data_IF_406723164186
#
_entry.id   IF_406723164186
#
_cell.length_a   1.000
_cell.length_b   1.000
_cell.length_c   1.000
_cell.angle_alpha   90.00
_cell.angle_beta   90.00
_cell.angle_gamma   90.00
#
_symmetry.space_group_name_H-M   'P 1'
#
loop_
_entity.id
_entity.type
_entity.pdbx_description
1 polymer ?
#
# COMPACT_ATOMS: atom_id res chain seq x y z
N UNK A 1 -11.25 -27.14 2.58
CA UNK A 1 -11.11 -28.64 3.26
C UNK A 1 -9.84 -28.97 3.18
N UNK A 2 -9.07 -28.27 1.67
CA UNK A 2 -7.66 -28.66 1.92
C UNK A 2 -6.35 -27.53 2.19
N UNK A 3 -7.26 -26.89 3.34
CA UNK A 3 -6.53 -25.75 4.48
C UNK A 3 -5.26 -26.70 4.97
N UNK A 4 -5.50 -27.68 5.67
CA UNK A 4 -4.40 -28.67 6.72
C UNK A 4 -3.19 -29.02 5.53
N UNK A 5 -3.06 -29.38 4.32
CA UNK A 5 -1.89 -29.37 3.44
C UNK A 5 -1.21 -28.06 3.28
N UNK A 6 -1.50 -27.22 3.73
CA UNK A 6 -0.88 -25.56 3.32
C UNK A 6 0.52 -25.72 4.53
N UNK A 7 1.41 -25.67 3.84
CA UNK A 7 3.02 -25.22 5.19
C UNK A 7 2.04 -24.15 5.99
N UNK A 8 1.94 -24.49 7.31
CA UNK A 8 1.41 -23.29 8.55
C UNK A 8 2.60 -22.95 8.92
N UNK A 9 3.53 -23.03 8.83
CA UNK A 9 4.92 -22.57 9.41
C UNK A 9 5.56 -21.48 8.27
N UNK A 10 5.75 -20.55 8.93
CA UNK A 10 6.98 -19.50 7.72
C UNK A 10 7.70 -20.10 7.12
N UNK A 11 7.96 -19.29 6.12
CA UNK A 11 9.12 -19.96 4.71
C UNK A 11 10.62 -18.87 5.27
N UNK A 12 11.70 -19.77 6.10
CA UNK A 12 12.65 -19.04 6.46
C UNK A 12 13.10 -18.69 4.84
N UNK A 13 13.70 -17.20 4.93
CA UNK A 13 14.34 -16.89 4.08
C UNK A 13 15.34 -16.01 3.84
N UNK A 14 16.17 -16.68 6.04
CA UNK A 14 17.00 -15.90 5.72
C UNK A 14 18.48 -15.82 5.50
N UNK A 15 18.92 -16.66 4.32
CA UNK A 15 19.53 -16.95 3.81
C UNK A 15 19.81 -16.09 2.61
N UNK A 16 18.82 -15.93 2.01
CA UNK A 16 18.63 -14.86 0.35
C UNK A 16 17.91 -13.41 0.95
N UNK A 17 17.48 -13.60 2.26
CA UNK A 17 17.20 -11.74 2.83
C UNK A 17 18.59 -11.18 2.65
N UNK A 18 18.65 -10.15 1.77
CA UNK A 18 19.33 -9.02 1.43
C UNK A 18 19.07 -7.43 1.99
N UNK A 19 19.65 -7.03 2.81
CA UNK A 19 19.24 -5.78 3.46
C UNK A 19 19.27 -4.35 2.18
N UNK A 20 18.47 -3.60 2.47
CA UNK A 20 18.34 -2.37 1.13
C UNK A 20 19.03 -1.72 1.98
N UNK A 21 20.26 -1.20 1.43
CA UNK A 21 20.17 0.60 1.70
C UNK A 21 20.63 1.52 0.74
N UNK A 22 19.72 2.37 1.06
CA UNK A 22 19.76 3.61 0.35
C UNK A 22 18.58 3.44 -0.79
N UNK A 23 18.18 3.84 -1.91
CA UNK A 23 16.93 4.07 -2.52
C UNK A 23 17.03 3.29 -3.97
N UNK A 24 18.45 2.58 -4.09
CA UNK A 24 18.45 2.11 -5.38
C UNK A 24 18.36 0.58 -5.10
N UNK A 25 18.58 -0.27 -6.70
CA UNK A 25 18.98 -1.94 -6.42
C UNK A 25 19.50 -2.16 -7.64
N UNK A 26 20.66 -2.69 -7.40
CA UNK A 26 21.10 -3.43 -8.65
C UNK A 26 20.58 -4.18 -9.56
N UNK A 27 19.97 -5.01 -8.53
CA UNK A 27 18.63 -6.14 -9.33
C UNK A 27 17.48 -5.28 -10.01
N UNK A 28 17.75 -4.29 -9.67
CA UNK A 28 16.15 -3.35 -10.06
C UNK A 28 16.49 -2.02 -11.05
N UNK A 29 17.72 -2.29 -11.65
CA UNK A 29 18.24 -0.59 -12.18
C UNK A 29 16.76 0.21 -12.60
N UNK A 30 17.06 1.93 -12.57
CA UNK A 30 16.05 2.61 -12.71
C UNK A 30 14.67 2.35 -11.61
N UNK A 31 14.74 1.43 -10.85
CA UNK A 31 13.53 1.89 -9.42
C UNK A 31 14.29 2.13 -8.39
N UNK A 32 13.82 3.27 -8.25
CA UNK A 32 13.70 3.77 -6.56
C UNK A 32 13.27 3.26 -5.85
N UNK A 33 13.42 2.57 -4.33
CA UNK A 33 13.13 2.28 -3.07
C UNK A 33 12.37 2.90 -2.50
N UNK A 34 11.53 2.86 -1.93
CA UNK A 34 10.87 4.45 -1.06
C UNK A 34 10.02 3.68 0.14
N UNK A 35 10.69 3.84 1.90
CA UNK A 35 9.87 4.00 2.52
C UNK A 35 8.93 4.27 2.87
N UNK A 36 7.65 3.24 2.98
CA UNK A 36 6.54 3.81 3.24
C UNK A 36 5.20 2.81 4.25
N UNK A 37 5.93 3.43 5.65
CA UNK A 37 5.44 2.60 6.69
C UNK A 37 4.50 2.87 6.96
N UNK A 38 3.52 1.94 8.06
CA UNK A 38 2.32 2.12 8.11
C UNK A 38 1.38 0.82 8.36
N UNK A 39 1.54 0.17 7.34
CA UNK A 39 0.54 -1.17 7.18
C UNK A 39 1.58 -2.04 7.88
N UNK A 40 3.54 -1.35 7.39
CA UNK A 40 3.64 -2.08 8.36
C UNK A 40 5.27 -1.40 8.63
N UNK A 41 6.13 -1.63 9.66
CA UNK A 41 7.09 -0.42 10.19
C UNK A 41 8.22 -0.91 8.51
N UNK A 42 8.40 -2.12 8.24
CA UNK A 42 9.50 -1.40 7.40
C UNK A 42 8.66 -2.15 5.73
N UNK A 43 7.72 -1.73 5.80
CA UNK A 43 7.18 -1.75 4.28
C UNK A 43 8.02 -0.91 3.42
N UNK A 44 7.99 -1.38 2.30
CA UNK A 44 8.12 -0.52 0.77
C UNK A 44 7.60 -0.48 -0.19
N UNK A 45 7.75 0.97 -1.25
CA UNK A 45 7.00 0.93 -2.55
C UNK A 45 8.24 1.25 -3.24
N UNK A 46 8.12 0.97 -4.52
CA UNK A 46 8.90 0.93 -5.82
C UNK A 46 8.52 2.14 -6.71
N UNK A 47 9.32 3.14 -7.22
CA UNK A 47 8.73 3.93 -7.96
C UNK A 47 10.02 4.15 -9.83
N UNK A 48 9.35 3.95 -10.35
CA UNK A 48 10.17 4.22 -11.30
C UNK A 48 10.02 5.37 -12.35
N UNK A 49 11.22 6.27 -12.55
CA UNK A 49 10.77 7.74 -13.15
C UNK A 49 10.74 7.60 -14.63
N UNK A 50 11.25 6.63 -15.15
CA UNK A 50 10.63 7.37 -16.44
C UNK A 50 9.58 6.77 -17.61
N UNK A 51 8.66 6.22 -16.68
CA UNK A 51 7.10 5.59 -17.32
C UNK A 51 6.37 5.75 -15.76
N UNK A 52 6.63 6.93 -15.14
CA UNK A 52 5.70 6.98 -13.85
C UNK A 52 5.42 5.89 -13.21
N UNK A 53 6.09 4.94 -13.36
CA UNK A 53 5.45 3.32 -12.85
C UNK A 53 5.42 3.35 -11.39
N UNK A 54 4.24 2.80 -10.61
CA UNK A 54 4.11 3.05 -9.13
C UNK A 54 4.11 1.77 -8.53
N UNK A 55 5.00 0.66 -7.92
CA UNK A 55 4.34 -0.68 -6.81
C UNK A 55 4.86 -0.21 -5.91
N UNK A 56 3.07 -0.02 -5.16
CA UNK A 56 2.35 0.20 -4.04
C UNK A 56 2.86 -0.67 -2.97
N UNK A 57 2.67 -1.68 -2.96
CA UNK A 57 2.73 -3.01 -1.93
C UNK A 57 1.29 -2.94 -1.35
N UNK A 58 1.34 -2.75 -0.17
CA UNK A 58 -0.07 -2.87 1.09
C UNK A 58 0.29 -1.14 0.96
N UNK A 59 0.51 -0.28 0.98
CA UNK A 59 0.68 1.37 1.38
C UNK A 59 -0.77 1.54 0.62
N UNK A 60 -1.53 1.01 0.47
CA UNK A 60 -2.91 0.87 -0.27
C UNK A 60 -3.06 0.02 -1.28
N UNK A 61 -4.69 0.02 -1.08
CA UNK A 61 -5.17 -0.95 -2.46
C UNK A 61 -5.96 -0.44 -3.87
N UNK A 62 -6.43 -1.09 -4.42
CA UNK A 62 -7.36 -0.64 -5.48
C UNK A 62 -8.98 -1.10 -6.23
N UNK A 63 -8.99 -2.37 -4.74
CA UNK A 63 -10.32 -2.84 -4.65
C UNK A 63 -10.76 -2.67 -2.89
N UNK A 64 -11.82 -2.24 -3.20
CA UNK A 64 -12.55 -2.56 -1.66
C UNK A 64 -12.47 -4.14 -1.11
N UNK A 65 -11.39 -4.67 -0.90
CA UNK A 65 -11.82 -6.09 0.08
C UNK A 65 -12.69 -6.70 1.07
N UNK A 66 -13.47 -5.74 1.39
CA UNK A 66 -14.73 -5.50 2.36
C UNK A 66 -16.02 -5.46 1.41
N UNK A 67 -16.25 -5.21 0.68
CA UNK A 67 -17.77 -4.91 -0.23
C UNK A 67 -17.53 -5.97 -1.52
N UNK A 68 -18.46 -7.07 -0.65
CA UNK A 68 -19.01 -7.99 -1.81
C UNK A 68 -19.87 -7.20 -3.10
N UNK A 69 -20.05 -5.85 -3.08
CA UNK A 69 -21.44 -5.27 -3.93
C UNK A 69 -19.98 -4.59 -5.22
N UNK A 70 -18.98 -4.32 -4.16
CA UNK A 70 -17.85 -3.68 -5.45
C UNK A 70 -17.64 -4.74 -6.67
N UNK A 71 -18.14 -5.82 -6.31
CA UNK A 71 -17.92 -7.08 -7.47
C UNK A 71 -18.61 -6.58 -8.72
N UNK A 72 -19.78 -6.11 -8.77
CA UNK A 72 -20.89 -6.11 -9.48
C UNK A 72 -20.70 -5.32 -10.69
N UNK A 73 -19.58 -3.92 -10.35
CA UNK A 73 -19.38 -2.77 -10.40
C UNK A 73 -18.04 -2.74 -11.63
N UNK A 74 -17.19 -4.08 -10.84
CA UNK A 74 -15.82 -3.99 -11.47
C UNK A 74 -14.60 -2.64 -11.90
N UNK A 75 -15.35 -1.47 -11.27
CA UNK A 75 -14.81 0.18 -11.32
C UNK A 75 -13.48 -0.13 -10.29
N UNK A 76 -12.44 -0.12 -10.74
CA UNK A 76 -11.12 -0.19 -9.87
C UNK A 76 -11.24 1.25 -8.61
N UNK A 77 -10.81 0.98 -7.45
CA UNK A 77 -11.70 2.43 -6.78
C UNK A 77 -10.17 2.17 -5.69
N UNK A 78 -9.49 3.34 -5.59
CA UNK A 78 -8.36 3.33 -4.65
C UNK A 78 -8.79 3.52 -3.11
N UNK A 79 -8.11 2.57 -2.21
CA UNK A 79 -8.91 2.65 -1.13
C UNK A 79 -7.54 2.43 0.10
N UNK A 80 -8.03 2.86 1.41
CA UNK A 80 -6.56 2.29 2.34
C UNK A 80 -5.77 1.29 2.44
N UNK A 81 -4.84 1.03 2.97
CA UNK A 81 -4.29 -0.28 3.27
C UNK A 81 -5.35 -1.47 3.94
N UNK A 82 -4.85 -2.11 3.80
CA UNK A 82 -5.81 -3.34 4.72
C UNK A 82 -5.72 -3.49 6.27
N UNK A 83 -6.83 -2.58 6.62
CA UNK A 83 -6.90 -2.29 7.94
C UNK A 83 -6.42 -3.26 9.52
N UNK A 84 -6.96 -4.69 8.94
CA UNK A 84 -6.52 -5.67 9.68
C UNK A 84 -4.58 -5.65 10.17
N UNK A 85 -3.94 -5.70 9.66
CA UNK A 85 -2.96 -4.87 9.48
C UNK A 85 -2.21 -4.11 10.09
N UNK A 86 -2.80 -2.90 9.51
CA UNK A 86 -1.96 -1.49 9.74
C UNK A 86 -1.90 -0.79 10.95
N UNK A 87 -0.86 -1.12 11.75
CA UNK A 87 -0.45 -0.35 13.08
C UNK A 87 -0.60 0.64 13.38
N UNK A 88 0.11 1.43 11.81
CA UNK A 88 0.25 2.53 12.02
C UNK A 88 -0.34 4.05 11.08
N UNK A 89 -1.34 4.07 11.50
CA UNK A 89 -2.24 5.09 10.44
C UNK A 89 -1.60 6.68 10.03
N UNK A 90 -0.72 6.98 10.89
CA UNK A 90 -0.14 8.26 10.87
C UNK A 90 0.73 8.09 9.66
N UNK A 91 1.96 6.86 9.98
CA UNK A 91 3.10 6.56 9.13
C UNK A 91 2.30 5.68 7.49
N UNK A 92 0.82 5.46 7.51
CA UNK A 92 0.15 4.94 6.24
C UNK A 92 0.11 6.57 5.80
N UNK A 93 -0.47 7.14 6.52
CA UNK A 93 -0.80 8.78 5.60
C UNK A 93 0.15 9.38 5.09
N UNK A 94 1.23 9.58 5.95
CA UNK A 94 2.69 10.05 5.04
C UNK A 94 3.02 9.23 4.40
N UNK A 95 3.21 7.97 4.41
CA UNK A 95 3.14 7.46 3.30
C UNK A 95 2.56 7.30 1.67
N UNK A 96 1.22 7.63 1.98
CA UNK A 96 0.50 7.83 0.97
C UNK A 96 0.67 9.43 0.30
N UNK A 97 0.86 10.17 0.83
CA UNK A 97 1.22 11.94 0.36
C UNK A 97 2.50 11.81 -0.27
N UNK A 98 3.63 11.02 0.61
CA UNK A 98 4.77 10.73 -0.51
C UNK A 98 4.62 10.26 -2.17
N UNK A 99 3.71 9.54 -2.20
CA UNK A 99 3.76 9.17 -3.47
C UNK A 99 2.48 9.48 -4.05
N UNK A 100 1.73 9.83 -3.38
CA UNK A 100 0.65 11.04 -4.16
C UNK A 100 1.51 12.28 -5.23
N UNK A 101 2.76 12.85 -4.71
CA UNK A 101 3.81 13.66 -4.87
C UNK A 101 4.31 13.61 -6.38
N UNK A 102 4.28 12.26 -6.08
CA UNK A 102 5.04 11.27 -6.94
C UNK A 102 4.21 11.55 -8.62
N UNK A 103 2.96 11.69 -8.43
CA UNK A 103 2.35 11.82 -9.71
C UNK A 103 2.22 10.12 -10.89
N UNK A 104 2.16 9.30 -10.58
CA UNK A 104 2.17 8.08 -11.10
C UNK A 104 1.29 7.86 -11.77
N UNK A 105 1.53 7.69 -13.48
CA UNK A 105 0.60 6.87 -14.43
C UNK A 105 -0.19 5.82 -14.26
N UNK A 106 0.84 4.79 -13.70
CA UNK A 106 0.51 3.62 -13.25
C UNK A 106 0.65 3.19 -12.36
N UNK A 107 -0.60 2.42 -11.10
CA UNK A 107 -0.48 2.11 -10.22
C UNK A 107 -0.54 0.69 -9.90
N UNK A 108 0.28 -0.19 -9.30
CA UNK A 108 0.14 -1.57 -9.20
C UNK A 108 0.30 -1.68 -7.72
N UNK A 109 -0.91 -2.70 -7.54
CA UNK A 109 -1.06 -2.68 -5.67
C UNK A 109 -0.48 -3.99 -5.60
N UNK A 110 -0.72 -4.65 -4.00
CA UNK A 110 -0.29 -5.45 -3.61
C UNK A 110 -2.09 -6.42 -3.73
N UNK A 111 -2.79 -5.42 -3.37
CA UNK A 111 -4.36 -6.23 -3.63
C UNK A 111 -4.88 -5.50 -4.75
N UNK A 112 -5.96 -6.28 -5.62
CA UNK A 112 -6.92 -5.39 -6.92
C UNK A 112 -6.19 -5.26 -7.84
N UNK A 113 -6.57 -4.49 -9.02
CA UNK A 113 -5.99 -4.65 -10.49
C UNK A 113 -5.13 -3.64 -10.05
N UNK A 114 -3.90 -3.57 -11.43
CA UNK A 114 -3.53 -2.12 -11.64
C UNK A 114 -4.27 -0.96 -12.58
N UNK A 115 -3.86 -0.03 -12.06
CA UNK A 115 -4.71 1.23 -12.12
C UNK A 115 -3.99 1.80 -12.95
N UNK A 116 -5.17 2.35 -14.28
CA UNK A 116 -4.24 3.66 -15.42
C UNK A 116 -5.28 4.68 -15.17
N UNK A 117 -4.18 5.83 -16.08
CA UNK A 117 -5.63 6.45 -16.38
C UNK A 117 -4.84 8.45 -15.97
N UNK A 118 -5.53 9.34 -17.00
CA UNK A 118 -5.20 10.73 -17.02
C UNK A 118 -5.86 10.96 -15.20
N UNK A 119 -7.04 10.75 -14.99
CA UNK A 119 -6.88 10.48 -13.58
C UNK A 119 -6.80 10.44 -11.98
N UNK A 120 -6.04 9.46 -12.24
CA UNK A 120 -4.96 8.66 -11.13
C UNK A 120 -4.62 9.55 -9.99
N UNK A 121 -3.86 10.35 -10.72
CA UNK A 121 -3.06 11.63 -10.02
C UNK A 121 -4.14 11.93 -9.19
N UNK A 122 -5.10 12.35 -9.61
CA UNK A 122 -5.97 13.41 -8.53
C UNK A 122 -6.44 12.65 -7.68
N UNK A 123 -6.94 11.05 -8.59
CA UNK A 123 -7.40 10.12 -7.00
C UNK A 123 -6.87 9.99 -6.10
N UNK A 124 -5.66 9.48 -6.55
CA UNK A 124 -4.57 9.53 -5.03
C UNK A 124 -4.34 10.92 -4.35
N UNK A 125 -4.29 12.04 -4.88
CA UNK A 125 -3.60 13.44 -4.16
C UNK A 125 -5.65 13.63 -3.37
N UNK A 126 -6.21 12.92 -4.17
CA UNK A 126 -7.75 13.41 -3.28
C UNK A 126 -7.79 12.15 -2.13
N UNK A 127 -7.41 11.31 -1.96
CA UNK A 127 -7.11 10.07 -1.10
C UNK A 127 -6.35 10.62 -0.15
N UNK A 128 -5.20 11.15 -0.66
CA UNK A 128 -3.94 11.99 0.46
C UNK A 128 -4.45 12.96 1.42
N UNK A 129 -5.65 13.51 0.80
CA UNK A 129 -5.65 15.19 1.44
C UNK A 129 -6.66 14.56 1.98
N UNK A 130 -7.36 13.36 1.85
CA UNK A 130 -8.40 13.34 2.52
C UNK A 130 -8.39 11.60 3.24
N UNK A 131 -7.14 11.54 3.63
CA UNK A 131 -6.74 10.13 3.71
C UNK A 131 -7.99 9.58 4.88
N UNK A 132 -8.12 10.39 6.43
CA UNK A 132 -9.05 9.87 7.10
C UNK A 132 -10.48 9.20 6.15
N UNK A 133 -10.76 9.96 5.57
CA UNK A 133 -12.04 9.82 5.40
C UNK A 133 -12.24 8.46 3.65
N UNK A 134 -11.32 8.15 3.68
CA UNK A 134 -11.09 7.05 2.19
C UNK A 134 -10.36 6.07 2.29
N UNK A 135 -9.24 6.15 3.39
CA UNK A 135 -8.18 5.21 3.64
C UNK A 135 -8.69 4.73 4.92
N UNK A 136 -8.78 5.34 6.00
CA UNK A 136 -8.73 5.21 7.65
C UNK A 136 -10.30 4.59 8.06
N UNK A 137 -10.21 3.26 8.72
CA UNK A 137 -12.00 2.73 8.85
C UNK A 137 -12.10 3.32 10.20
N UNK A 138 -13.31 3.35 10.27
CA UNK A 138 -14.22 3.80 11.30
C UNK A 138 -13.52 2.69 12.54
N UNK A 139 -13.29 1.70 12.56
CA UNK A 139 -13.38 0.80 13.42
C UNK A 139 -12.03 -0.43 13.26
N UNK A 140 -11.17 -0.81 13.94
CA UNK A 140 -10.46 -1.83 13.90
C UNK A 140 -9.20 -1.86 15.20
N UNK A 141 -8.54 -2.66 15.64
CA UNK A 141 -7.93 -3.09 16.99
C UNK A 141 -6.89 -2.05 16.86
N UNK A 142 -6.19 -1.45 15.60
CA UNK A 142 -5.30 -0.43 15.33
C UNK A 142 -5.59 0.78 15.29
N UNK A 143 -6.49 0.97 15.08
CA UNK A 143 -7.33 2.57 14.48
C UNK A 143 -7.26 3.32 16.36
N UNK A 144 -7.75 2.71 17.24
CA UNK A 144 -7.91 2.91 18.24
C UNK A 144 -6.64 3.01 19.11
N UNK A 145 -5.29 2.84 19.14
CA UNK A 145 -4.11 2.48 19.52
C UNK A 145 -3.11 3.77 18.77
N UNK A 146 -3.52 4.01 17.82
CA UNK A 146 -2.72 5.43 17.12
C UNK A 146 -3.47 6.55 17.36
N UNK A 147 -4.66 7.29 18.06
CA UNK A 147 -5.18 7.87 18.70
C UNK A 147 -4.21 8.50 20.15
N UNK A 148 -4.22 7.24 21.10
CA UNK A 148 -3.59 6.95 22.11
C UNK A 148 -2.06 7.68 21.70
N UNK A 149 -1.29 7.43 20.63
CA UNK A 149 0.17 7.63 20.57
C UNK A 149 0.52 8.83 20.05
N UNK A 150 -0.33 9.56 19.72
CA UNK A 150 -0.60 10.79 19.43
C UNK A 150 -0.62 11.33 20.63
N UNK A 151 -1.31 11.37 21.80
CA UNK A 151 -1.68 12.49 22.75
C UNK A 151 -0.28 12.18 23.90
#
# INVERSE_FOLDING_TARGET
>A
LLSPLFPRSPIDVSDRLRPISGDTLDALPGWRVLHTPGHTAGHISFFRENDRTLLVGDAFCTCDQNSFFSVAQQKPELTGPPWYFTPDWNGARRSVENLAALQPTLIVPGHGRPMTGADISQKLDLMAQQFDRYAKPDHGKYVKQSEESAA
#
